data_IF_043512180495
#
_entry.id   IF_043512180495
#
_cell.length_a   1.000
_cell.length_b   1.000
_cell.length_c   1.000
_cell.angle_alpha   90.00
_cell.angle_beta   90.00
_cell.angle_gamma   90.00
#
_symmetry.space_group_name_H-M   'P 1'
#
loop_
_entity.id
_entity.type
_entity.pdbx_description
1 polymer ?
#
# COMPACT_ATOMS: atom_id res chain seq x y z
N UNK A 1 2.91 -37.93 19.40
CA UNK A 1 3.65 -38.33 17.97
C UNK A 1 3.06 -37.31 17.17
N UNK A 2 4.50 -36.66 16.41
CA UNK A 2 4.48 -35.32 15.27
C UNK A 2 3.90 -35.54 14.24
N UNK A 3 2.81 -34.69 13.58
CA UNK A 3 2.69 -34.27 11.92
C UNK A 3 2.13 -32.68 12.44
N UNK A 4 3.19 -31.57 12.01
CA UNK A 4 3.28 -31.15 11.09
C UNK A 4 3.20 -31.84 9.70
N UNK A 5 1.77 -30.36 9.24
CA UNK A 5 1.19 -29.65 8.50
C UNK A 5 1.20 -28.92 7.82
N UNK A 6 2.18 -28.43 6.36
CA UNK A 6 3.09 -27.59 6.39
C UNK A 6 2.55 -26.39 5.97
N UNK A 7 2.66 -25.03 6.37
CA UNK A 7 2.19 -23.82 6.03
C UNK A 7 2.33 -23.52 4.77
N UNK A 8 1.14 -24.12 3.88
CA UNK A 8 0.88 -23.18 2.67
C UNK A 8 1.32 -21.50 3.23
N UNK A 9 2.25 -21.09 2.52
CA UNK A 9 2.02 -19.32 3.37
C UNK A 9 0.79 -18.90 2.54
N UNK A 10 -0.19 -18.63 2.82
CA UNK A 10 -1.11 -17.62 2.61
C UNK A 10 -0.79 -16.41 1.44
N UNK A 11 -1.48 -16.55 0.19
CA UNK A 11 -0.56 -15.12 -0.14
C UNK A 11 -1.79 -14.58 0.55
N UNK A 12 -1.01 -13.51 0.99
CA UNK A 12 -2.04 -12.24 1.57
C UNK A 12 -2.40 -11.01 0.37
N UNK A 13 -3.81 -10.99 0.09
CA UNK A 13 -4.15 -10.15 -0.76
C UNK A 13 -4.03 -8.46 -0.55
N UNK A 14 -3.56 -7.65 -1.44
CA UNK A 14 -3.51 -6.36 -1.50
C UNK A 14 -4.43 -5.51 -0.14
N UNK A 15 -5.38 -5.99 -0.40
CA UNK A 15 -6.60 -5.45 0.33
C UNK A 15 -6.30 -5.83 1.79
N UNK A 16 -5.73 -7.14 2.12
CA UNK A 16 -5.87 -7.55 3.95
C UNK A 16 -4.30 -6.80 4.25
N UNK A 17 -3.00 -6.89 3.30
CA UNK A 17 -1.95 -5.99 3.23
C UNK A 17 -2.50 -4.22 3.92
N UNK A 18 -3.19 -4.45 2.95
CA UNK A 18 -4.12 -2.86 3.40
C UNK A 18 -4.40 -2.48 4.52
N UNK A 19 -5.31 -3.11 5.06
CA UNK A 19 -6.26 -3.12 6.31
C UNK A 19 -5.56 -3.40 7.29
N UNK A 20 -4.30 -4.20 6.96
CA UNK A 20 -3.15 -4.53 8.40
C UNK A 20 -2.16 -4.02 8.84
N UNK A 21 -1.87 -3.16 7.87
CA UNK A 21 -0.38 -2.46 8.03
C UNK A 21 -0.78 -0.71 7.12
N UNK A 22 -1.61 -0.59 6.40
CA UNK A 22 -1.60 0.47 5.68
C UNK A 22 -2.89 1.83 6.38
N UNK A 23 -4.11 1.48 6.67
CA UNK A 23 -5.06 1.81 6.86
C UNK A 23 -5.03 2.46 8.33
N UNK A 24 -3.87 2.34 9.11
CA UNK A 24 -3.75 2.98 10.45
C UNK A 24 -2.97 4.25 9.95
N UNK A 25 -2.47 4.93 9.07
CA UNK A 25 -1.51 5.71 8.83
C UNK A 25 -2.55 6.34 7.68
N UNK A 26 -2.97 6.26 6.55
CA UNK A 26 -3.32 6.75 5.16
C UNK A 26 -4.57 6.79 4.91
N UNK A 27 -5.36 7.75 4.20
CA UNK A 27 -6.73 7.02 3.82
C UNK A 27 -6.86 8.21 2.49
N UNK A 28 -7.51 7.44 1.36
CA UNK A 28 -7.88 7.57 -0.24
C UNK A 28 -8.04 9.63 -0.05
N UNK A 29 -8.52 10.12 0.99
CA UNK A 29 -9.51 11.49 0.59
C UNK A 29 -8.71 12.32 1.82
N UNK A 30 -8.58 11.80 2.68
CA UNK A 30 -8.00 12.91 4.04
C UNK A 30 -6.81 12.11 4.20
N UNK A 31 -6.27 13.59 4.95
CA UNK A 31 -4.57 12.96 5.89
C UNK A 31 -4.37 12.87 6.91
N UNK A 32 -4.17 11.59 7.55
CA UNK A 32 -4.22 11.21 9.02
C UNK A 32 -2.53 11.38 9.12
N UNK A 33 -1.95 10.29 9.67
CA UNK A 33 -0.60 10.42 9.46
C UNK A 33 0.05 10.69 8.40
N UNK A 34 0.47 10.06 7.29
CA UNK A 34 0.78 9.89 6.25
C UNK A 34 -0.07 10.72 4.98
N UNK A 35 0.26 11.06 3.89
CA UNK A 35 -0.48 12.03 3.27
C UNK A 35 -1.87 10.94 2.40
N UNK A 36 -2.99 11.52 1.97
CA UNK A 36 -3.79 10.96 1.46
C UNK A 36 -3.40 10.58 -0.28
N UNK A 37 -4.09 9.36 -0.38
CA UNK A 37 -3.68 8.59 -1.71
C UNK A 37 -3.38 9.63 -2.84
N UNK A 38 -5.01 10.28 -2.70
CA UNK A 38 -5.04 10.91 -4.12
C UNK A 38 -4.35 12.05 -4.50
N UNK A 39 -3.47 12.21 -3.25
CA UNK A 39 -2.15 13.70 -3.22
C UNK A 39 -1.13 12.86 -4.07
N UNK A 40 -1.12 11.51 -3.77
CA UNK A 40 0.37 10.91 -4.12
C UNK A 40 0.48 9.78 -5.22
N UNK A 41 -0.50 8.93 -5.18
CA UNK A 41 -0.70 8.08 -6.40
C UNK A 41 -1.06 8.29 -7.89
N UNK A 42 -1.33 9.50 -8.18
CA UNK A 42 -1.35 10.11 -9.27
C UNK A 42 0.32 10.05 -10.20
N UNK A 43 1.02 9.99 -9.71
CA UNK A 43 2.46 10.01 -10.18
C UNK A 43 2.83 8.61 -10.44
N UNK A 44 1.83 7.59 -9.80
CA UNK A 44 2.42 6.27 -10.00
C UNK A 44 1.22 5.14 -10.41
N UNK A 45 0.43 6.27 -11.47
CA UNK A 45 -0.33 5.29 -12.18
C UNK A 45 0.03 4.43 -13.12
N UNK A 46 0.80 4.77 -13.98
CA UNK A 46 1.88 3.71 -15.09
C UNK A 46 2.69 3.51 -14.77
N UNK A 47 3.47 3.23 -13.35
CA UNK A 47 4.78 2.80 -12.71
C UNK A 47 4.54 2.13 -11.07
N UNK A 48 4.38 0.86 -11.42
CA UNK A 48 4.12 0.44 -10.30
C UNK A 48 4.91 -0.12 -9.74
N UNK A 49 6.13 -0.21 -10.52
CA UNK A 49 7.49 -0.35 -10.20
C UNK A 49 8.08 0.61 -9.05
N UNK A 50 7.59 1.89 -9.47
CA UNK A 50 8.47 3.26 -8.65
C UNK A 50 8.07 2.72 -7.14
N UNK A 51 6.11 2.77 -7.14
CA UNK A 51 5.39 2.48 -5.79
C UNK A 51 5.96 1.34 -5.05
N UNK A 52 5.74 -0.08 -5.68
CA UNK A 52 6.90 -1.36 -4.95
C UNK A 52 8.05 -0.73 -4.21
N UNK A 53 8.86 -0.37 -4.73
CA UNK A 53 10.25 0.27 -4.61
C UNK A 53 10.09 0.77 -3.42
N UNK A 54 9.29 2.05 -3.32
CA UNK A 54 8.66 3.28 -1.93
C UNK A 54 8.00 2.43 -1.13
N UNK A 55 7.38 1.62 -1.07
CA UNK A 55 6.48 0.59 -0.11
C UNK A 55 7.25 -0.19 0.39
N UNK A 56 8.50 -1.00 -0.21
CA UNK A 56 9.73 -1.66 0.28
C UNK A 56 10.83 -1.08 0.90
N UNK A 57 11.09 0.54 0.50
CA UNK A 57 12.24 0.87 1.28
C UNK A 57 11.62 2.78 1.13
N UNK A 58 10.93 2.71 2.30
CA UNK A 58 9.77 4.68 2.49
C UNK A 58 11.07 5.18 2.62
N UNK A 59 11.35 6.52 2.10
CA UNK A 59 12.17 7.55 1.68
C UNK A 59 11.12 8.89 2.17
N UNK A 60 12.15 9.56 2.87
CA UNK A 60 11.16 10.92 3.40
C UNK A 60 11.28 11.53 1.80
N UNK A 61 10.06 12.31 1.44
CA UNK A 61 9.76 13.24 -0.04
C UNK A 61 9.48 14.19 0.73
N UNK A 62 8.39 14.47 1.74
CA UNK A 62 7.69 15.77 1.79
C UNK A 62 8.24 16.03 3.04
N UNK A 63 9.18 17.04 3.81
CA UNK A 63 9.31 17.97 4.63
C UNK A 63 7.62 17.85 5.95
N UNK A 64 6.65 18.11 4.90
CA UNK A 64 5.18 18.28 6.01
C UNK A 64 4.92 16.66 6.72
N UNK A 65 5.81 15.81 6.56
CA UNK A 65 5.00 14.26 6.78
C UNK A 65 6.09 13.70 7.36
N UNK A 66 6.16 12.72 8.48
CA UNK A 66 6.92 12.20 9.15
C UNK A 66 7.53 11.33 8.36
N UNK A 67 8.79 10.24 8.58
CA UNK A 67 9.54 9.78 7.39
C UNK A 67 8.71 8.33 7.83
N UNK A 68 8.10 8.02 6.78
CA UNK A 68 6.95 6.72 6.27
C UNK A 68 8.03 5.24 7.36
N UNK A 69 7.80 4.51 8.16
CA UNK A 69 8.18 3.50 8.66
C UNK A 69 8.25 1.98 7.37
N UNK A 70 9.41 1.66 7.67
CA UNK A 70 9.11 -0.26 6.53
C UNK A 70 8.52 -0.70 7.36
N UNK A 71 7.91 -1.25 6.78
CA UNK A 71 6.22 -2.25 6.99
C UNK A 71 6.91 -3.43 7.35
N UNK A 72 8.13 -4.29 6.59
CA UNK A 72 8.47 -5.44 6.63
C UNK A 72 7.71 -6.23 6.21
N UNK A 73 7.63 -5.65 4.96
CA UNK A 73 6.71 -6.25 3.31
C UNK A 73 8.17 -7.33 2.70
N UNK A 74 7.59 -8.34 2.19
CA UNK A 74 8.05 -8.97 1.25
C UNK A 74 7.97 -8.53 -0.25
N UNK A 75 8.78 -8.96 -1.15
CA UNK A 75 8.53 -8.03 -2.46
C UNK A 75 7.27 -8.26 -3.67
N UNK A 76 6.67 -9.45 -2.64
CA UNK A 76 5.61 -9.84 -3.60
C UNK A 76 3.71 -9.25 -2.71
N UNK A 77 3.93 -9.17 -0.87
CA UNK A 77 3.40 -8.50 -0.37
C UNK A 77 3.14 -6.88 -0.75
N UNK A 78 4.66 -6.15 -1.03
CA UNK A 78 4.55 -4.79 -1.81
C UNK A 78 3.80 -5.04 -3.38
N UNK A 79 4.13 -5.80 -3.61
CA UNK A 79 3.36 -5.76 -5.53
C UNK A 79 2.07 -6.11 -5.23
N UNK A 80 1.40 -6.69 -4.51
CA UNK A 80 0.01 -7.01 -4.57
C UNK A 80 -0.55 -5.78 -3.50
N UNK A 81 0.07 -4.98 -2.46
CA UNK A 81 -0.64 -3.71 -1.59
C UNK A 81 -0.44 -2.56 -2.93
N UNK A 82 0.76 -2.65 -3.46
CA UNK A 82 1.09 -1.54 -4.61
C UNK A 82 -0.01 -1.85 -5.76
N UNK A 83 -0.49 -2.69 -5.93
CA UNK A 83 -1.77 -2.98 -7.20
C UNK A 83 -2.88 -2.73 -6.64
N UNK A 84 -3.20 -3.15 -5.63
CA UNK A 84 -4.67 -2.50 -4.91
C UNK A 84 -4.60 -1.18 -4.69
N UNK A 85 -3.77 -0.39 -4.05
CA UNK A 85 -3.79 1.12 -4.41
C UNK A 85 -3.92 1.97 -5.54
N UNK A 86 -3.73 1.36 -6.38
CA UNK A 86 -3.93 1.74 -8.06
C UNK A 86 -4.88 1.66 -8.44
N UNK A 87 -5.45 0.17 -8.25
CA UNK A 87 -6.87 -0.12 -8.41
C UNK A 87 -7.81 0.74 -7.93
N UNK A 88 -7.53 1.23 -6.41
CA UNK A 88 -8.66 1.52 -5.84
C UNK A 88 -8.68 3.11 -5.86
N UNK A 89 -7.67 3.40 -6.37
CA UNK A 89 -7.33 5.12 -7.03
C UNK A 89 -7.57 5.36 -7.97
N UNK A 90 -7.91 4.09 -8.98
CA UNK A 90 -8.19 4.44 -10.20
C UNK A 90 -10.27 4.13 -10.16
N UNK A 91 -10.73 2.84 -9.43
CA UNK A 91 -12.22 3.39 -9.32
C UNK A 91 -12.86 4.71 -8.07
N UNK A 92 -12.10 5.16 -7.21
CA UNK A 92 -12.08 6.40 -6.83
C UNK A 92 -12.22 7.27 -7.21
N UNK A 93 -11.36 7.78 -9.20
CA UNK A 93 -10.86 8.74 -9.69
C UNK A 93 -12.61 8.66 -10.77
N UNK A 94 -12.91 7.55 -11.07
CA UNK A 94 -13.77 6.74 -12.38
C UNK A 94 -14.80 7.22 -12.42
N UNK A 95 -15.65 6.89 -10.87
CA UNK A 95 -16.74 8.08 -10.22
C UNK A 95 -16.74 9.22 -10.21
N UNK A 96 -17.48 9.95 -10.35
CA UNK A 96 -18.17 11.02 -9.88
C UNK A 96 -18.81 11.32 -8.56
N UNK A 97 -17.92 11.69 -7.80
CA UNK A 97 -18.41 11.79 -5.96
C UNK A 97 -19.72 11.84 -6.04
N UNK A 98 -20.68 10.81 -5.37
CA UNK A 98 -21.68 10.89 -4.84
C UNK A 98 -22.45 11.71 -4.02
#
# INVERSE_FOLDING_TARGET
RAQRGGAVASIETGSEIYNAKCIACHRFDVKVVGPPYMSVLPKYKDDLASLKAFVLNPVKKNPEYPAMPNQGLKPHEAESVAMYLLQKYAEMSAEPAQ
#
